data_IF_611225010899
#
_entry.id   IF_611225010899
#
_cell.length_a   1.000
_cell.length_b   1.000
_cell.length_c   1.000
_cell.angle_alpha   90.00
_cell.angle_beta   90.00
_cell.angle_gamma   90.00
#
_symmetry.space_group_name_H-M   'P 1'
#
loop_
_entity.id
_entity.type
_entity.pdbx_description
1 polymer ?
#
# COMPACT_ATOMS: atom_id res chain seq x y z
N UNK A 1 14.15 -5.89 26.17
CA UNK A 1 12.20 -6.88 26.49
C UNK A 1 11.42 -5.61 26.61
N UNK A 2 11.47 -4.77 27.22
CA UNK A 2 10.76 -3.50 27.44
C UNK A 2 10.31 -2.91 25.76
N UNK A 3 11.20 -2.72 24.86
CA UNK A 3 11.14 -1.78 23.10
C UNK A 3 9.77 -3.04 22.51
N UNK A 4 10.43 -4.59 22.65
CA UNK A 4 9.58 -5.53 22.49
C UNK A 4 8.48 -5.43 22.84
N UNK A 5 7.96 -5.68 23.93
CA UNK A 5 6.29 -5.59 24.27
C UNK A 5 5.79 -4.51 23.97
N UNK A 6 6.66 -3.15 24.07
CA UNK A 6 5.92 -2.14 23.50
C UNK A 6 5.15 -2.17 21.94
N UNK A 7 6.06 -2.69 21.20
CA UNK A 7 5.77 -2.76 19.89
C UNK A 7 4.62 -3.76 19.65
N UNK A 8 4.42 -5.01 20.59
CA UNK A 8 3.73 -6.24 20.14
C UNK A 8 2.38 -5.17 20.71
N UNK A 9 2.77 -4.48 22.00
CA UNK A 9 0.92 -3.75 22.43
C UNK A 9 0.87 -2.83 21.66
N UNK A 10 1.76 -2.19 20.41
CA UNK A 10 1.03 -1.38 19.51
C UNK A 10 0.71 -2.03 18.24
N UNK A 11 0.89 -2.76 18.01
CA UNK A 11 0.32 -3.82 16.98
C UNK A 11 -1.19 -4.22 17.65
N UNK A 12 -0.82 -4.82 18.82
CA UNK A 12 -2.61 -4.96 19.14
C UNK A 12 -3.64 -3.97 19.03
N UNK A 13 -3.22 -2.94 19.12
CA UNK A 13 -3.90 -1.71 19.47
C UNK A 13 -4.19 -1.06 18.20
N UNK A 14 -3.80 -1.95 17.22
CA UNK A 14 -3.88 -1.05 15.70
C UNK A 14 -2.91 -0.04 15.36
N UNK A 15 -2.31 0.82 15.84
CA UNK A 15 -1.36 1.67 15.85
C UNK A 15 -0.10 1.46 15.09
N UNK A 16 0.10 0.05 15.16
CA UNK A 16 1.54 -0.27 13.45
C UNK A 16 0.44 -1.26 13.18
N UNK A 17 0.66 -1.73 11.59
CA UNK A 17 0.54 -2.50 11.36
C UNK A 17 1.32 -3.32 10.49
N UNK A 18 1.69 -5.05 10.34
CA UNK A 18 2.55 -5.76 9.68
C UNK A 18 1.86 -6.10 9.18
N UNK A 19 2.85 -6.31 8.03
CA UNK A 19 3.06 -6.41 6.65
C UNK A 19 3.82 -8.23 6.42
N UNK A 20 3.12 -8.73 5.95
CA UNK A 20 3.37 -10.38 5.59
C UNK A 20 5.06 -10.69 5.11
N UNK A 21 5.47 -10.20 4.85
CA UNK A 21 6.93 -9.87 4.35
C UNK A 21 7.64 -9.43 5.30
N UNK A 22 8.82 -9.78 5.45
CA UNK A 22 10.24 -9.78 6.04
C UNK A 22 10.66 -8.33 5.29
N UNK A 23 10.55 -8.22 4.67
CA UNK A 23 11.50 -7.18 3.45
C UNK A 23 10.81 -6.94 2.33
N UNK A 24 11.22 -6.00 1.53
CA UNK A 24 11.09 -5.99 0.12
C UNK A 24 11.99 -6.77 -0.82
N UNK A 25 11.85 -7.64 -1.21
CA UNK A 25 12.72 -8.73 -1.90
C UNK A 25 11.89 -8.66 -4.14
N UNK A 26 13.04 -8.67 -4.11
CA UNK A 26 13.23 -9.55 -5.81
C UNK A 26 12.43 -11.44 -5.74
N UNK A 27 11.41 -11.35 -5.42
CA UNK A 27 11.24 -13.03 -5.35
C UNK A 27 11.10 -13.51 -6.32
N UNK A 28 11.82 -13.23 -7.91
CA UNK A 28 12.24 -13.89 -8.81
C UNK A 28 13.91 -14.69 -9.14
N UNK A 29 14.77 -14.03 -8.26
CA UNK A 29 15.80 -14.49 -7.71
C UNK A 29 16.17 -15.17 -6.44
N UNK A 30 15.07 -15.40 -5.89
CA UNK A 30 14.61 -16.35 -5.02
C UNK A 30 14.31 -17.56 -5.00
N UNK A 31 15.34 -18.69 -4.35
CA UNK A 31 15.10 -20.19 -4.16
C UNK A 31 14.06 -20.26 -3.26
N UNK A 32 13.47 -21.38 -3.46
CA UNK A 32 12.20 -22.15 -3.14
C UNK A 32 12.47 -22.09 -1.59
N UNK A 33 13.02 -22.16 -1.00
CA UNK A 33 13.40 -22.17 0.40
C UNK A 33 13.44 -20.91 1.10
N UNK A 34 14.17 -19.71 0.29
CA UNK A 34 14.37 -18.50 0.66
C UNK A 34 12.35 -18.06 0.31
N UNK A 35 11.84 -18.17 -0.49
CA UNK A 35 10.69 -18.39 -0.56
C UNK A 35 9.65 -18.18 0.85
N UNK A 36 9.67 -19.63 0.93
CA UNK A 36 9.22 -20.05 2.40
C UNK A 36 9.53 -19.14 3.57
N UNK A 37 10.79 -18.99 3.54
CA UNK A 37 11.47 -17.89 4.91
C UNK A 37 10.90 -16.53 5.06
N UNK A 38 10.14 -15.97 3.43
CA UNK A 38 9.79 -14.93 3.59
C UNK A 38 8.93 -14.37 4.62
N UNK A 39 8.10 -15.10 5.45
CA UNK A 39 6.79 -14.76 6.16
C UNK A 39 7.29 -16.05 7.23
N UNK A 40 8.28 -15.88 8.07
CA UNK A 40 8.80 -16.27 8.90
C UNK A 40 8.15 -15.63 10.25
N UNK A 41 9.26 -14.05 9.91
CA UNK A 41 9.23 -13.11 11.08
C UNK A 41 7.52 -12.50 11.25
N UNK A 42 6.65 -12.56 10.29
CA UNK A 42 5.17 -12.18 10.35
C UNK A 42 4.66 -12.97 11.30
N UNK A 43 4.57 -14.11 10.72
CA UNK A 43 4.07 -15.33 11.85
C UNK A 43 4.30 -15.46 12.96
N UNK A 44 5.85 -15.03 13.05
CA UNK A 44 6.21 -14.63 14.70
C UNK A 44 4.87 -13.73 15.37
N UNK A 45 4.92 -12.41 14.95
CA UNK A 45 4.84 -11.58 15.33
C UNK A 45 3.29 -11.75 15.23
N UNK A 46 2.54 -12.11 14.38
CA UNK A 46 1.12 -12.45 14.52
C UNK A 46 0.83 -13.69 15.76
N UNK A 47 1.73 -14.71 15.82
CA UNK A 47 1.85 -15.33 17.34
C UNK A 47 1.87 -14.47 18.36
N UNK A 48 2.37 -13.40 18.50
CA UNK A 48 2.78 -12.78 19.76
C UNK A 48 1.83 -11.94 20.06
N UNK A 49 1.31 -10.98 18.70
CA UNK A 49 0.37 -10.00 19.00
C UNK A 49 -1.37 -10.43 19.09
N UNK A 50 -1.37 -11.66 17.96
CA UNK A 50 -2.75 -12.05 18.00
C UNK A 50 -3.53 -11.28 16.49
N UNK A 51 -2.75 -10.78 15.99
CA UNK A 51 -3.02 -10.01 14.74
C UNK A 51 -2.92 -10.47 13.61
N UNK A 52 -3.48 -11.01 12.72
CA UNK A 52 -3.30 -11.56 11.37
C UNK A 52 -2.35 -10.51 10.59
N UNK A 53 -1.25 -10.90 9.91
CA UNK A 53 -0.29 -10.41 9.01
C UNK A 53 -0.62 -11.57 7.29
N UNK A 54 -1.74 -11.03 7.09
CA UNK A 54 -1.88 -11.75 5.85
C UNK A 54 -1.89 -10.88 4.42
N UNK A 55 -1.72 -9.51 4.87
CA UNK A 55 -1.18 -8.60 3.71
C UNK A 55 0.08 -8.78 3.44
N UNK A 56 0.69 -9.44 1.74
CA UNK A 56 1.81 -9.08 1.41
C UNK A 56 2.22 -8.04 0.64
N UNK A 57 3.08 -6.93 1.05
CA UNK A 57 3.16 -5.76 0.66
C UNK A 57 4.80 -5.56 -0.36
N UNK A 58 4.25 -5.04 -1.33
CA UNK A 58 5.86 -5.09 -2.09
C UNK A 58 5.95 -3.01 -2.59
N UNK A 59 7.06 -2.70 -2.54
CA UNK A 59 7.05 -1.40 -2.94
C UNK A 59 8.09 -1.16 -3.75
N UNK A 60 8.57 -0.36 -4.79
CA UNK A 60 9.59 -0.29 -5.55
C UNK A 60 10.17 -1.79 -6.44
N UNK A 61 9.67 -2.62 -6.33
CA UNK A 61 10.09 -4.01 -6.50
C UNK A 61 9.41 -3.94 -8.51
N UNK A 62 10.38 -4.58 -9.30
CA UNK A 62 9.78 -4.61 -11.03
C UNK A 62 8.88 -5.61 -11.01
N UNK A 63 8.18 -6.53 -10.28
CA UNK A 63 7.87 -8.04 -10.02
C UNK A 63 7.26 -8.53 -8.91
N UNK A 64 6.66 -9.63 -9.03
CA UNK A 64 6.45 -11.00 -8.02
C UNK A 64 6.20 -12.18 -8.62
N UNK A 65 7.25 -12.81 -7.88
CA UNK A 65 7.15 -14.51 -8.93
C UNK A 65 5.63 -15.03 -8.62
N UNK A 66 5.24 -15.81 -9.97
CA UNK A 66 4.33 -16.24 -9.66
C UNK A 66 4.10 -17.89 -9.01
N UNK A 67 5.24 -18.58 -8.90
CA UNK A 67 5.37 -19.50 -7.70
C UNK A 67 5.44 -19.09 -6.36
N UNK A 68 5.16 -17.54 -6.09
CA UNK A 68 4.89 -17.45 -4.77
C UNK A 68 3.51 -17.14 -4.48
N UNK A 69 2.75 -17.66 -5.18
CA UNK A 69 0.67 -17.64 -5.01
C UNK A 69 0.74 -18.87 -4.22
N UNK A 70 1.23 -20.06 -4.35
CA UNK A 70 0.91 -21.27 -3.37
C UNK A 70 1.41 -20.84 -1.95
N UNK A 71 3.02 -20.47 -2.07
CA UNK A 71 3.78 -20.42 -0.91
C UNK A 71 2.72 -19.31 0.17
N UNK A 72 2.15 -18.11 -0.49
CA UNK A 72 1.43 -17.20 0.42
C UNK A 72 0.27 -17.92 1.16
N UNK A 73 -0.38 -18.86 0.09
CA UNK A 73 -1.74 -19.86 0.32
C UNK A 73 -1.77 -20.40 1.65
N UNK A 74 -0.49 -21.42 1.51
CA UNK A 74 -0.11 -22.02 2.29
C UNK A 74 0.35 -21.08 3.85
N UNK A 75 0.48 -20.47 3.45
CA UNK A 75 1.30 -19.35 5.06
C UNK A 75 0.06 -18.72 5.22
N UNK A 76 -1.13 -18.45 4.93
CA UNK A 76 -2.36 -18.27 5.23
C UNK A 76 -1.90 -16.42 4.63
N UNK A 77 -1.41 -16.24 4.19
CA UNK A 77 -1.63 -14.66 3.39
C UNK A 77 -2.50 -14.96 2.11
N UNK A 78 -3.55 -13.80 2.35
CA UNK A 78 -5.16 -13.67 1.51
C UNK A 78 -4.51 -12.74 0.23
N UNK A 79 -3.96 -11.41 0.27
CA UNK A 79 -4.09 -10.46 -0.01
C UNK A 79 -2.64 -9.74 -0.40
N UNK A 80 -2.57 -9.65 -1.49
CA UNK A 80 -0.92 -8.90 -2.44
C UNK A 80 -1.53 -7.70 -2.51
N UNK A 81 -0.67 -6.39 -1.60
CA UNK A 81 -0.72 -5.24 -2.83
C UNK A 81 0.43 -4.70 -3.18
N UNK A 82 0.71 -4.27 -4.39
CA UNK A 82 2.28 -4.26 -5.35
C UNK A 82 2.08 -2.63 -5.79
N UNK A 83 3.09 -2.15 -5.21
CA UNK A 83 3.25 -0.67 -5.37
C UNK A 83 5.05 -0.97 -6.48
N UNK A 84 4.51 -1.52 -8.02
CA UNK A 84 5.98 -1.78 -8.75
C UNK A 84 6.94 -0.41 -9.51
N UNK A 85 7.98 -1.18 -9.50
CA UNK A 85 8.90 0.18 -10.41
C UNK A 85 8.88 -0.18 -11.61
N UNK A 86 7.89 0.66 -12.19
CA UNK A 86 7.01 0.68 -13.79
C UNK A 86 8.34 1.00 -14.34
N UNK A 87 9.43 1.69 -14.19
CA UNK A 87 10.34 2.38 -14.91
C UNK A 87 11.64 1.09 -15.30
N UNK A 88 11.74 -0.01 -14.31
CA UNK A 88 12.74 -1.19 -14.58
C UNK A 88 12.25 -1.99 -15.10
N UNK A 89 11.10 -2.04 -16.02
CA UNK A 89 10.57 -2.99 -16.36
C UNK A 89 9.68 -4.35 -15.23
N UNK A 90 9.38 -5.29 -15.81
CA UNK A 90 8.80 -6.35 -14.99
C UNK A 90 7.27 -5.97 -15.02
N UNK A 91 6.62 -4.97 -15.87
CA UNK A 91 5.02 -4.28 -15.81
C UNK A 91 4.15 -5.65 -16.52
N UNK A 92 3.45 -5.59 -15.47
CA UNK A 92 2.24 -6.16 -16.00
C UNK A 92 1.32 -4.48 -16.20
N UNK A 93 2.05 -3.67 -16.87
CA UNK A 93 0.93 -2.57 -17.43
C UNK A 93 0.08 -3.28 -18.36
N UNK A 94 -0.79 -3.82 -17.95
CA UNK A 94 -1.68 -4.01 -18.39
C UNK A 94 -2.66 -2.48 -17.87
N UNK A 95 -3.04 -1.69 -18.86
CA UNK A 95 -4.08 -0.70 -17.96
C UNK A 95 -5.22 -0.81 -17.58
N UNK A 96 -5.50 -1.91 -17.79
CA UNK A 96 -6.53 -2.30 -17.02
C UNK A 96 -6.97 -3.30 -15.61
N UNK A 97 -5.77 -3.35 -15.35
CA UNK A 97 -5.40 -4.03 -13.73
C UNK A 97 -5.04 -2.61 -12.51
N UNK A 98 -4.70 -1.29 -13.20
CA UNK A 98 -4.10 -0.58 -12.04
C UNK A 98 -5.38 0.09 -11.20
N UNK A 99 -5.56 -0.01 -10.01
CA UNK A 99 -6.22 0.08 -9.31
C UNK A 99 -7.60 -0.84 -9.39
N UNK A 100 -7.20 -1.67 -9.87
CA UNK A 100 -8.76 -2.95 -9.85
C UNK A 100 -8.08 -4.50 -9.29
N UNK A 101 -8.98 -4.68 -8.35
CA UNK A 101 -8.91 -6.04 -7.65
C UNK A 101 -8.76 -7.33 -8.55
N UNK A 102 -7.79 -8.33 -8.28
CA UNK A 102 -8.61 -9.39 -8.94
C UNK A 102 -7.95 -10.80 -7.93
N UNK A 103 -8.60 -12.05 -8.53
CA UNK A 103 -7.99 -12.94 -8.41
C UNK A 103 -6.50 -13.40 -8.91
N UNK A 104 -5.35 -13.19 -8.12
CA UNK A 104 -4.75 -13.93 -8.67
C UNK A 104 -4.29 -15.37 -8.40
N UNK A 105 -4.26 -16.02 -9.64
CA UNK A 105 -4.63 -17.87 -9.48
C UNK A 105 -3.05 -18.29 -9.39
N UNK A 106 -2.56 -19.14 -8.50
CA UNK A 106 -1.54 -20.16 -8.46
C UNK A 106 -0.90 -20.76 -9.63
N UNK A 107 0.22 -21.20 -9.88
CA UNK A 107 0.12 -22.24 -10.91
C UNK A 107 0.18 -23.57 -11.03
N UNK A 108 -0.50 -23.44 -9.46
CA UNK A 108 -1.22 -25.04 -9.17
C UNK A 108 -2.62 -24.93 -9.78
N UNK A 109 -3.22 -23.69 -10.63
CA UNK A 109 -4.63 -23.88 -10.93
C UNK A 109 -5.78 -23.70 -9.56
N UNK A 110 -5.00 -23.58 -8.33
CA UNK A 110 -6.21 -23.85 -7.21
C UNK A 110 -5.95 -22.52 -6.38
N UNK A 111 -4.24 -22.74 -5.70
CA UNK A 111 -4.24 -21.24 -5.07
C UNK A 111 -4.43 -20.06 -5.73
N UNK A 112 -5.01 -19.27 -4.77
CA UNK A 112 -5.33 -17.51 -4.68
C UNK A 112 -4.91 -16.87 -3.98
N UNK A 113 -4.61 -15.67 -4.44
CA UNK A 113 -4.61 -14.42 -3.22
C UNK A 113 -5.65 -13.14 -4.09
N UNK A 114 -5.84 -12.42 -3.00
CA UNK A 114 -6.73 -10.80 -4.26
C UNK A 114 -5.31 -10.42 -3.99
N UNK A 115 -5.64 -10.05 -5.15
CA UNK A 115 -4.53 -8.80 -5.63
C UNK A 115 -4.76 -7.22 -6.32
N UNK A 116 -4.01 -6.06 -5.49
CA UNK A 116 -4.00 -4.65 -5.96
C UNK A 116 -2.85 -4.35 -6.22
N UNK A 117 -3.24 -3.57 -7.78
CA UNK A 117 -1.87 -2.68 -7.76
C UNK A 117 -2.39 -1.49 -8.01
N UNK A 118 -2.01 -0.57 -6.88
CA UNK A 118 -3.19 1.06 -6.95
C UNK A 118 -2.43 1.84 -7.73
N UNK A 119 -1.38 1.77 -8.30
CA UNK A 119 -0.67 2.73 -9.52
C UNK A 119 1.34 2.21 -8.71
N UNK A 120 1.50 3.48 -9.13
CA UNK A 120 3.49 3.49 -8.58
C UNK A 120 3.32 3.68 -7.08
N UNK A 121 4.57 2.98 -6.66
CA UNK A 121 4.78 3.37 -5.14
C UNK A 121 4.88 4.83 -4.69
N UNK A 122 5.32 5.68 -5.80
CA UNK A 122 5.57 7.06 -5.54
C UNK A 122 4.40 8.47 -6.50
N UNK A 123 2.92 7.47 -6.00
CA UNK A 123 1.56 8.19 -6.52
C UNK A 123 1.30 9.27 -5.88
N UNK A 124 1.34 9.49 -4.18
CA UNK A 124 0.94 10.16 -3.15
C UNK A 124 1.98 11.54 -2.93
N UNK A 125 3.47 11.30 -3.62
CA UNK A 125 4.33 12.55 -3.53
C UNK A 125 3.76 13.64 -4.77
N UNK A 126 2.85 13.48 -5.53
CA UNK A 126 2.45 14.19 -6.49
C UNK A 126 1.28 14.61 -5.92
N UNK A 127 0.51 14.24 -4.71
CA UNK A 127 -0.41 15.48 -4.09
C UNK A 127 -0.22 16.71 -3.33
N UNK A 128 1.33 17.19 -3.16
CA UNK A 128 1.61 18.15 -3.15
C UNK A 128 2.34 19.44 -4.37
N UNK A 129 2.01 18.76 -5.46
CA UNK A 129 2.75 19.77 -6.28
C UNK A 129 2.60 21.37 -6.59
N UNK A 130 1.87 21.67 -5.28
CA UNK A 130 1.82 22.93 -4.82
C UNK A 130 3.09 23.40 -5.02
N UNK A 131 4.27 23.08 -4.46
CA UNK A 131 5.45 22.94 -4.29
C UNK A 131 6.49 23.08 -5.94
N UNK A 132 6.11 24.27 -6.26
CA UNK A 132 7.15 24.49 -7.75
C UNK A 132 8.50 24.48 -7.46
N UNK A 133 8.83 24.34 -6.79
CA UNK A 133 10.12 24.37 -5.88
C UNK A 133 10.78 23.15 -5.77
N UNK A 134 10.06 21.73 -5.97
CA UNK A 134 10.76 20.68 -6.39
C UNK A 134 11.42 20.25 -4.93
N UNK A 135 11.22 21.42 -3.68
CA UNK A 135 11.56 20.63 -2.59
C UNK A 135 10.60 20.39 -1.92
N UNK A 136 10.76 18.79 -1.26
CA UNK A 136 9.87 18.19 -0.35
C UNK A 136 9.54 18.82 0.97
N UNK A 137 8.35 18.89 2.28
CA UNK A 137 7.65 19.34 2.80
C UNK A 137 8.93 19.05 4.07
N UNK A 138 9.80 18.48 4.09
CA UNK A 138 10.92 18.71 4.97
C UNK A 138 11.14 20.19 5.72
N UNK A 139 11.17 21.32 5.43
CA UNK A 139 11.93 22.15 5.62
C UNK A 139 10.61 23.22 6.33
N UNK A 140 9.39 22.41 6.55
CA UNK A 140 8.03 23.54 7.53
C UNK A 140 7.70 22.33 8.49
N UNK A 141 8.36 22.47 9.09
CA UNK A 141 7.97 21.53 10.78
C UNK A 141 7.00 22.70 11.53
N UNK A 142 6.59 23.03 11.09
CA UNK A 142 5.47 24.39 11.94
C UNK A 142 4.02 23.73 11.16
N UNK A 143 3.22 22.79 12.35
CA UNK A 143 1.90 22.39 12.02
C UNK A 143 0.80 23.32 11.68
N UNK A 144 1.34 24.82 11.79
CA UNK A 144 0.46 26.00 11.93
C UNK A 144 0.71 26.42 10.41
N UNK A 145 1.60 25.94 9.69
CA UNK A 145 2.19 26.12 8.37
C UNK A 145 1.90 24.78 7.08
N UNK A 146 1.89 24.03 7.77
CA UNK A 146 0.86 22.83 6.86
C UNK A 146 0.03 23.38 6.26
N UNK A 147 -0.01 23.60 5.06
CA UNK A 147 -1.17 24.87 4.13
C UNK A 147 -2.32 23.52 4.04
N UNK A 148 -3.25 23.52 3.98
CA UNK A 148 -4.56 22.91 3.49
C UNK A 148 -4.09 22.67 1.84
N UNK A 149 -2.53 21.73 1.59
CA UNK A 149 -1.99 21.56 0.72
C UNK A 149 -2.19 20.34 0.09
N UNK A 150 -3.23 19.44 0.63
CA UNK A 150 -3.60 18.46 -0.26
C UNK A 150 -4.58 19.09 -1.41
N UNK A 151 -3.55 19.74 -2.54
CA UNK A 151 -4.31 20.15 -3.74
C UNK A 151 -4.42 18.40 -4.40
N UNK A 152 -6.30 18.21 -4.09
CA UNK A 152 -6.16 17.23 -5.28
C UNK A 152 -6.46 17.91 -6.47
N UNK A 153 -5.46 17.00 -7.54
CA UNK A 153 -5.35 17.74 -8.46
C UNK A 153 -3.74 18.32 -8.96
N UNK A 154 -2.77 17.63 -8.92
CA UNK A 154 -1.50 18.27 -8.83
C UNK A 154 -1.44 17.19 -10.68
N UNK A 155 -0.55 18.23 -11.71
CA UNK A 155 0.28 17.61 -12.90
C UNK A 155 0.49 16.32 -13.07
N UNK A 156 0.25 15.44 -11.84
CA UNK A 156 0.97 13.89 -12.37
C UNK A 156 0.08 13.41 -11.67
N UNK A 157 -0.99 13.49 -10.75
CA UNK A 157 -1.90 12.80 -10.34
C UNK A 157 -3.37 13.48 -10.63
N UNK A 158 -4.45 13.40 -11.74
CA UNK A 158 -5.55 13.77 -11.58
C UNK A 158 -6.50 13.54 -11.07
N UNK A 159 -6.47 13.19 -9.32
CA UNK A 159 -7.52 12.59 -8.92
C UNK A 159 -9.10 12.52 -9.58
N UNK A 160 -9.55 13.48 -10.34
CA UNK A 160 -10.84 14.09 -10.97
C UNK A 160 -10.53 12.78 -11.93
N UNK A 161 -9.60 13.00 -13.49
CA UNK A 161 -9.70 12.52 -13.91
C UNK A 161 -9.30 10.91 -14.22
N UNK A 162 -8.96 10.12 -12.58
CA UNK A 162 -8.37 8.77 -12.43
C UNK A 162 -10.14 8.56 -11.70
N UNK A 163 -10.92 9.64 -11.33
CA UNK A 163 -12.34 8.95 -10.62
C UNK A 163 -12.93 8.93 -11.57
N UNK A 164 -13.05 9.81 -12.46
CA UNK A 164 -13.44 9.52 -13.67
C UNK A 164 -13.23 8.34 -14.81
N UNK A 165 -12.04 7.72 -14.49
CA UNK A 165 -11.86 6.40 -15.43
C UNK A 165 -11.98 5.49 -14.73
N UNK A 166 -12.54 5.18 -13.12
CA UNK A 166 -12.36 4.54 -12.57
C UNK A 166 -14.37 3.85 -12.64
N UNK A 167 -14.88 5.19 -12.55
CA UNK A 167 -16.04 5.67 -12.63
C UNK A 167 -16.74 4.27 -14.27
N UNK A 168 -16.09 4.80 -15.09
CA UNK A 168 -16.23 4.41 -16.80
C UNK A 168 -15.75 3.10 -17.02
N UNK A 169 -14.85 2.75 -15.82
CA UNK A 169 -14.07 1.19 -16.09
C UNK A 169 -14.84 0.67 -14.81
N UNK A 170 -16.37 0.49 -14.83
CA UNK A 170 -16.85 0.02 -13.25
C UNK A 170 -16.44 -0.37 -12.55
N UNK A 171 -15.29 0.27 -11.53
CA UNK A 171 -14.58 0.32 -10.57
C UNK A 171 -16.17 0.39 -9.10
N UNK A 172 -15.64 -0.98 -8.50
CA UNK A 172 -16.98 -1.01 -7.53
C UNK A 172 -16.62 -0.62 -6.41
N UNK A 173 -15.51 0.26 -5.92
CA UNK A 173 -15.55 1.09 -4.46
C UNK A 173 -15.93 2.46 -4.50
N UNK A 174 -16.53 3.02 -3.63
CA UNK A 174 -16.59 4.24 -3.01
C UNK A 174 -15.12 5.56 -2.98
N UNK A 175 -13.41 4.52 -2.81
CA UNK A 175 -12.61 4.75 -2.52
C UNK A 175 -11.42 4.56 -3.45
N UNK A 176 -10.18 5.02 -3.63
CA UNK A 176 -9.39 5.02 -4.02
C UNK A 176 -7.69 4.88 -3.14
N UNK A 177 -7.11 3.84 -3.75
CA UNK A 177 -5.87 3.76 -2.60
C UNK A 177 -4.70 4.41 -3.47
N UNK A 178 -4.10 5.22 -2.49
CA UNK A 178 -2.78 6.25 -2.51
C UNK A 178 -1.95 5.65 -1.99
N UNK A 179 -0.42 5.30 -2.30
CA UNK A 179 0.75 5.47 -1.34
C UNK A 179 1.51 7.02 -1.19
N UNK A 180 1.30 7.17 0.38
CA UNK A 180 2.48 8.44 0.57
C UNK A 180 3.86 8.13 0.76
N UNK A 181 4.85 8.67 -0.26
CA UNK A 181 5.72 8.97 -0.37
C UNK A 181 6.07 10.15 -0.79
N UNK A 182 7.31 10.78 -0.17
CA UNK A 182 7.34 12.22 -0.42
C UNK A 182 8.24 12.00 -2.38
N UNK A 183 9.20 10.88 -2.02
CA UNK A 183 10.11 10.09 -3.31
C UNK A 183 10.81 9.00 -3.03
N UNK A 184 11.57 8.88 -3.45
CA UNK A 184 12.54 7.03 -3.71
C UNK A 184 13.35 7.44 -2.30
N UNK A 185 13.13 6.44 -1.63
CA UNK A 185 13.89 6.88 -0.34
C UNK A 185 13.70 7.67 0.68
N UNK A 186 12.68 8.33 0.38
CA UNK A 186 12.26 9.22 1.76
C UNK A 186 12.16 8.61 3.47
N UNK A 187 12.47 9.60 4.26
CA UNK A 187 11.86 9.09 5.33
C UNK A 187 10.58 9.19 5.42
N UNK A 188 9.94 8.92 6.60
CA UNK A 188 9.20 8.74 7.13
C UNK A 188 8.12 10.15 7.02
N UNK A 189 7.14 10.90 6.42
CA UNK A 189 6.51 11.76 6.43
C UNK A 189 5.70 12.10 7.71
N UNK A 190 6.47 13.38 8.47
CA UNK A 190 5.52 13.47 10.18
C UNK A 190 4.73 13.77 9.86
N UNK A 191 4.41 15.31 8.50
CA UNK A 191 3.21 16.11 8.45
C UNK A 191 1.67 15.40 8.22
N UNK A 192 1.96 14.49 7.42
CA UNK A 192 0.80 13.49 6.81
C UNK A 192 -0.29 13.19 7.63
N UNK A 193 -0.61 12.68 9.11
CA UNK A 193 -1.62 13.01 9.92
C UNK A 193 -2.18 14.87 9.96
N UNK A 194 -1.48 15.72 10.43
CA UNK A 194 -1.96 16.73 10.49
C UNK A 194 -2.42 17.33 9.08
N UNK A 195 -1.77 17.12 7.67
CA UNK A 195 -2.25 17.49 6.30
C UNK A 195 -3.82 16.98 6.29
N UNK A 196 -4.24 15.40 6.65
CA UNK A 196 -5.00 14.79 6.69
C UNK A 196 -6.55 15.30 7.27
N UNK A 197 -5.82 15.33 8.34
CA UNK A 197 -6.55 16.34 9.54
C UNK A 197 -6.69 17.73 9.42
N UNK A 198 -6.29 18.42 8.39
CA UNK A 198 -6.86 20.00 8.19
C UNK A 198 -7.46 19.70 7.04
N UNK A 199 -7.37 18.02 5.92
CA UNK A 199 -8.08 18.45 5.00
C UNK A 199 -9.87 17.64 5.55
N UNK A 200 -9.92 16.80 6.44
CA UNK A 200 -11.01 16.06 6.54
C UNK A 200 -12.00 17.63 7.24
N UNK A 201 -11.62 18.76 8.33
CA UNK A 201 -11.50 19.51 8.50
C UNK A 201 -12.48 20.48 7.93
N UNK A 202 -11.98 20.55 6.25
CA UNK A 202 -12.18 21.86 5.54
C UNK A 202 -13.27 21.15 4.48
N UNK A 203 -12.88 19.72 4.15
CA UNK A 203 -13.93 19.54 3.52
C UNK A 203 -14.35 18.08 3.61
N UNK A 204 -15.81 18.19 3.23
CA UNK A 204 -16.48 17.22 3.91
C UNK A 204 -16.49 15.63 2.56
N UNK A 205 -15.65 15.75 1.31
CA UNK A 205 -15.67 15.04 0.21
C UNK A 205 -14.03 15.71 -0.26
N UNK A 206 -13.74 14.45 -0.55
CA UNK A 206 -13.31 13.11 -0.45
C UNK A 206 -12.61 13.43 0.90
N UNK A 207 -13.13 12.00 1.82
CA UNK A 207 -12.53 11.90 2.85
C UNK A 207 -11.26 10.93 2.76
N UNK A 208 -9.83 11.78 3.42
CA UNK A 208 -9.06 11.03 3.41
C UNK A 208 -8.82 10.13 4.82
N UNK A 209 -8.62 8.78 4.67
CA UNK A 209 -8.10 8.05 5.76
C UNK A 209 -7.00 7.40 5.61
N UNK A 210 -5.54 7.44 6.72
CA UNK A 210 -4.65 6.60 6.75
C UNK A 210 -4.82 5.65 7.51
N UNK A 211 -4.35 4.40 6.12
CA UNK A 211 -5.19 2.59 6.44
C UNK A 211 -3.88 2.04 6.31
N UNK A 212 -3.66 0.68 7.05
CA UNK A 212 -2.82 0.16 7.14
C UNK A 212 -3.42 -1.04 5.15
N UNK A 213 -2.53 -1.95 5.36
CA UNK A 213 -2.86 -2.71 3.73
C UNK A 213 -3.69 -3.74 4.14
N UNK A 214 -4.13 -4.06 5.65
CA UNK A 214 -5.34 -4.70 6.14
C UNK A 214 -6.35 -4.27 5.86
N UNK A 215 -6.96 -2.95 6.28
CA UNK A 215 -8.15 -2.24 6.53
C UNK A 215 -8.36 -2.25 5.12
N UNK A 216 -7.60 -1.71 4.22
CA UNK A 216 -7.51 -1.63 2.80
C UNK A 216 -8.43 -2.99 1.99
N UNK A 217 -7.18 -4.12 1.95
CA UNK A 217 -7.84 -5.21 1.71
C UNK A 217 -9.38 -5.79 2.10
N UNK A 218 -9.39 -5.78 3.47
CA UNK A 218 -10.93 -5.84 4.18
C UNK A 218 -11.95 -4.85 3.13
N UNK A 219 -11.98 -3.91 3.24
CA UNK A 219 -13.06 -3.73 2.47
C UNK A 219 -13.04 -4.15 0.88
N UNK A 220 -11.85 -4.35 0.59
CA UNK A 220 -12.39 -5.07 -0.73
C UNK A 220 -13.27 -6.35 -0.66
N UNK A 221 -12.73 -7.37 0.41
CA UNK A 221 -13.19 -8.16 0.73
C UNK A 221 -14.95 -8.24 0.81
N UNK A 222 -15.57 -7.09 1.51
CA UNK A 222 -16.57 -7.10 1.18
C UNK A 222 -17.84 -6.99 0.52
N UNK A 223 -16.23 -6.35 -0.84
CA UNK A 223 -17.43 -6.11 -2.09
C UNK A 223 -17.90 -7.01 -2.76
N UNK A 224 -16.60 -7.70 -3.13
CA UNK A 224 -16.22 -9.19 -3.90
C UNK A 224 -16.65 -10.18 -3.45
N UNK A 225 -17.15 -10.63 -2.08
CA UNK A 225 -17.95 -11.48 -1.60
C UNK A 225 -19.20 -11.65 -2.41
#
# INVERSE_FOLDING_TARGET
>A
PEKRDEVIAAIRRGDLCVDASYVNLNTSICSDEELFHVFKFSRELQRLSGVPADVFQQFDIPGISWGLVPVMAQEGIKYVISWPNTDRGGNAHSRNIDGMPFWWVGPDGHSKVLFLQPGKYSNSGSMDKGNTTGRPWFGQRDPRKVPARIRMGSANVDFTGKLVELERDHYPLDFIVLSWTLWDNSPVDADVPYAVNEWNKKYAYPKIVISGGHEIMRGWKKIMA
#
